data_IF_002966522525
#
_entry.id   IF_002966522525
#
_cell.length_a   1.000
_cell.length_b   1.000
_cell.length_c   1.000
_cell.angle_alpha   90.00
_cell.angle_beta   90.00
_cell.angle_gamma   90.00
#
_symmetry.space_group_name_H-M   'P 1'
#
loop_
_entity.id
_entity.type
_entity.pdbx_description
1 polymer ?
#
# COMPACT_ATOMS: atom_id res chain seq x y z
N UNK A 1 84.14 -16.72 -21.04
CA UNK A 1 83.91 -16.15 -20.19
C UNK A 1 82.41 -15.53 -20.50
N UNK A 2 81.23 -15.56 -20.26
CA UNK A 2 80.31 -15.39 -20.46
C UNK A 2 78.92 -14.98 -18.82
N UNK A 3 78.43 -13.97 -18.66
CA UNK A 3 77.43 -13.53 -17.83
C UNK A 3 76.34 -14.40 -18.07
N UNK A 4 75.91 -15.11 -17.23
CA UNK A 4 74.41 -15.42 -17.45
C UNK A 4 73.49 -14.89 -15.87
N UNK A 5 72.48 -13.84 -16.75
CA UNK A 5 71.55 -12.70 -16.19
C UNK A 5 70.57 -13.86 -15.30
N UNK A 6 69.90 -14.03 -14.71
CA UNK A 6 69.10 -14.83 -13.73
C UNK A 6 68.01 -13.78 -13.93
N UNK A 7 66.87 -13.75 -14.79
CA UNK A 7 65.66 -12.69 -13.62
C UNK A 7 64.64 -13.66 -12.71
N UNK A 8 63.95 -12.82 -11.46
CA UNK A 8 63.52 -13.52 -11.01
C UNK A 8 61.76 -13.25 -11.24
N UNK A 9 61.11 -14.70 -11.78
CA UNK A 9 59.58 -14.29 -11.99
C UNK A 9 59.12 -14.07 -10.48
N UNK A 10 58.47 -12.79 -10.76
CA UNK A 10 57.17 -12.84 -9.70
C UNK A 10 55.76 -13.42 -9.87
N UNK A 11 56.05 -14.45 -9.11
CA UNK A 11 54.75 -15.25 -8.43
C UNK A 11 53.63 -14.41 -8.19
N UNK A 12 52.03 -13.78 -8.88
CA UNK A 12 51.42 -12.97 -8.07
C UNK A 12 49.98 -14.00 -7.77
N UNK A 13 50.13 -14.60 -6.55
CA UNK A 13 48.79 -15.43 -5.74
C UNK A 13 48.15 -14.13 -5.55
N UNK A 14 47.28 -13.43 -6.00
CA UNK A 14 46.41 -12.48 -5.98
C UNK A 14 44.60 -13.53 -6.25
N UNK A 15 44.61 -14.06 -4.62
CA UNK A 15 44.05 -14.62 -4.40
C UNK A 15 42.54 -14.14 -3.56
N UNK A 16 41.43 -13.92 -4.79
CA UNK A 16 40.42 -13.81 -5.22
C UNK A 16 39.64 -13.90 -3.45
N UNK A 17 39.47 -13.65 -2.57
CA UNK A 17 38.65 -14.24 -1.21
C UNK A 17 37.29 -13.34 -1.24
N UNK A 18 36.92 -12.85 -2.35
CA UNK A 18 35.90 -11.87 -2.63
C UNK A 18 34.36 -13.03 -2.70
N UNK A 19 34.49 -14.20 -3.00
CA UNK A 19 33.87 -15.43 -3.41
C UNK A 19 32.48 -16.16 -2.47
N UNK A 20 33.36 -16.27 -0.91
CA UNK A 20 32.47 -16.96 -0.07
C UNK A 20 31.55 -16.15 0.90
N UNK A 21 31.77 -15.07 0.84
CA UNK A 21 30.41 -14.35 1.44
C UNK A 21 28.52 -14.17 0.71
N UNK A 22 29.25 -14.40 -0.08
CA UNK A 22 28.05 -13.80 -1.03
C UNK A 22 26.44 -14.55 -0.88
N UNK A 23 26.31 -15.74 -0.62
CA UNK A 23 25.17 -16.78 -0.52
C UNK A 23 24.39 -16.20 0.39
N UNK A 24 24.60 -15.49 1.44
CA UNK A 24 23.80 -15.75 2.81
C UNK A 24 23.09 -13.99 2.62
N UNK A 25 23.50 -12.90 1.72
CA UNK A 25 23.41 -11.98 1.71
C UNK A 25 21.78 -11.77 0.77
N UNK A 26 21.38 -12.28 0.30
CA UNK A 26 20.31 -12.83 -0.37
C UNK A 26 19.20 -13.30 0.33
N UNK A 27 19.56 -14.61 0.80
CA UNK A 27 18.52 -15.21 1.61
C UNK A 27 18.08 -14.24 2.73
N UNK A 28 19.02 -13.31 3.60
CA UNK A 28 18.30 -12.82 4.61
C UNK A 28 18.06 -11.68 4.16
N UNK A 29 18.17 -10.80 2.65
CA UNK A 29 17.50 -9.63 2.15
C UNK A 29 16.26 -10.16 1.62
N UNK A 30 15.89 -11.22 1.36
CA UNK A 30 14.52 -12.09 1.17
C UNK A 30 13.89 -12.13 2.10
N UNK A 31 14.33 -12.88 3.19
CA UNK A 31 13.38 -13.40 4.72
C UNK A 31 12.94 -11.54 5.27
N UNK A 32 13.53 -10.74 5.25
CA UNK A 32 13.31 -9.80 5.54
C UNK A 32 12.36 -8.93 5.35
N UNK A 33 12.48 -9.30 3.21
CA UNK A 33 11.32 -8.35 2.74
C UNK A 33 9.61 -9.28 2.64
N UNK A 34 10.21 -10.43 2.77
CA UNK A 34 8.74 -11.31 3.10
C UNK A 34 8.38 -11.19 4.37
N UNK A 35 9.29 -11.03 6.00
CA UNK A 35 8.88 -10.93 7.52
C UNK A 35 8.40 -9.16 7.43
N UNK A 36 8.15 -8.08 6.37
CA UNK A 36 8.02 -6.91 6.63
C UNK A 36 6.57 -6.52 5.43
N UNK A 37 6.68 -7.65 4.31
CA UNK A 37 5.29 -7.66 3.88
C UNK A 37 4.35 -8.03 4.72
N UNK A 38 4.54 -9.55 5.24
CA UNK A 38 3.45 -9.83 5.92
C UNK A 38 2.97 -9.19 7.27
N UNK A 39 4.09 -8.18 7.39
CA UNK A 39 3.74 -7.31 8.95
C UNK A 39 2.70 -6.11 8.40
N UNK A 40 2.83 -6.01 7.21
CA UNK A 40 2.16 -5.07 6.31
C UNK A 40 0.66 -5.27 5.67
N UNK A 41 0.57 -6.86 5.72
CA UNK A 41 -0.67 -7.57 5.49
C UNK A 41 -0.63 -7.77 3.84
N UNK A 42 0.72 -8.16 3.32
CA UNK A 42 0.67 -8.29 1.97
C UNK A 42 1.42 -9.73 1.96
N UNK A 43 0.08 -10.46 1.14
CA UNK A 43 0.49 -12.37 0.74
C UNK A 43 1.58 -12.20 -0.55
N UNK A 44 2.53 -12.01 -0.39
CA UNK A 44 3.73 -12.70 -0.96
C UNK A 44 3.86 -14.42 -1.44
N UNK A 45 3.68 -15.14 -2.02
CA UNK A 45 3.52 -16.00 -2.37
C UNK A 45 5.33 -16.21 -3.09
N UNK A 46 6.20 -17.50 -1.98
CA UNK A 46 7.51 -17.79 -2.61
C UNK A 46 7.83 -19.00 -3.67
N UNK A 47 7.82 -18.69 -4.66
CA UNK A 47 7.80 -19.52 -6.09
C UNK A 47 9.17 -21.05 -5.47
N UNK A 48 8.52 -21.76 -5.70
CA UNK A 48 9.63 -23.16 -5.48
C UNK A 48 10.72 -23.54 -6.08
N UNK A 49 10.64 -22.68 -6.91
CA UNK A 49 11.98 -22.88 -7.60
C UNK A 49 13.24 -21.87 -7.10
N UNK A 50 13.24 -21.87 -5.74
CA UNK A 50 14.17 -20.93 -5.08
C UNK A 50 15.80 -20.99 -5.84
N UNK A 51 16.40 -21.84 -7.05
CA UNK A 51 17.36 -21.28 -7.72
C UNK A 51 17.36 -21.12 -8.89
N UNK A 52 17.79 -19.62 -8.51
CA UNK A 52 17.66 -17.96 -9.49
C UNK A 52 19.25 -19.48 -10.36
N UNK A 53 19.02 -19.50 -11.74
CA UNK A 53 20.43 -19.60 -12.67
C UNK A 53 21.63 -19.50 -12.37
N UNK A 54 21.48 -17.96 -12.12
CA UNK A 54 22.27 -16.74 -12.06
C UNK A 54 23.07 -16.38 -10.60
N UNK A 55 22.84 -16.90 -9.72
CA UNK A 55 23.34 -16.93 -8.45
C UNK A 55 23.24 -15.43 -7.71
N UNK A 56 22.86 -14.64 -8.36
CA UNK A 56 22.87 -13.24 -7.61
C UNK A 56 21.78 -12.24 -7.80
N UNK A 57 20.53 -12.81 -8.18
CA UNK A 57 18.91 -12.44 -8.57
C UNK A 57 18.48 -13.19 -7.47
N UNK A 58 17.37 -12.43 -6.79
CA UNK A 58 16.19 -13.37 -6.65
C UNK A 58 15.32 -13.18 -6.26
N UNK A 59 14.32 -14.30 -6.42
CA UNK A 59 12.83 -14.72 -7.03
C UNK A 59 12.44 -13.76 -6.24
N UNK A 60 11.44 -12.88 -6.45
CA UNK A 60 10.83 -12.12 -5.23
C UNK A 60 9.26 -12.81 -5.32
N UNK A 61 8.96 -13.82 -6.04
CA UNK A 61 7.18 -14.79 -5.84
C UNK A 61 6.50 -13.90 -7.20
N UNK A 62 5.09 -14.02 -6.03
CA UNK A 62 4.58 -13.64 -6.99
C UNK A 62 2.77 -13.36 -6.22
N UNK A 63 2.17 -12.62 -6.22
CA UNK A 63 1.29 -11.67 -5.25
C UNK A 63 -0.05 -12.08 -6.19
N UNK A 64 -0.77 -11.76 -5.45
CA UNK A 64 -2.71 -11.33 -6.12
C UNK A 64 -2.67 -10.18 -6.56
N UNK A 65 -3.54 -9.94 -7.16
CA UNK A 65 -3.84 -8.25 -7.85
C UNK A 65 -3.96 -7.29 -6.10
N UNK A 66 -4.54 -7.73 -5.71
CA UNK A 66 -4.60 -6.75 -4.48
C UNK A 66 -3.57 -6.44 -3.58
N UNK A 67 -2.92 -7.51 -3.37
CA UNK A 67 -1.54 -7.18 -2.90
C UNK A 67 -0.25 -6.60 -3.52
N UNK A 68 -0.82 -6.66 -4.91
CA UNK A 68 0.08 -5.81 -6.37
C UNK A 68 -0.16 -4.80 -6.16
N UNK A 69 -1.31 -4.29 -5.83
CA UNK A 69 -1.67 -2.92 -5.87
C UNK A 69 -1.34 -2.23 -4.37
N UNK A 70 -1.38 -3.17 -3.63
CA UNK A 70 -1.14 -2.89 -1.80
C UNK A 70 0.60 -2.39 -1.75
N UNK A 71 1.32 -3.17 -2.08
CA UNK A 71 2.37 -3.05 -2.47
C UNK A 71 2.95 -1.33 -2.99
N UNK A 72 2.12 -1.15 -4.49
CA UNK A 72 2.75 -0.01 -5.13
C UNK A 72 2.06 1.17 -4.47
N UNK A 73 1.18 1.28 -3.74
CA UNK A 73 0.35 2.16 -2.91
C UNK A 73 1.69 2.23 -1.77
N UNK A 74 1.67 1.42 -0.97
CA UNK A 74 3.08 1.73 -0.01
C UNK A 74 4.02 2.36 -0.14
N UNK A 75 4.75 1.96 -2.09
CA UNK A 75 5.95 2.51 -2.28
C UNK A 75 5.54 4.07 -2.82
N UNK A 76 4.55 4.05 -3.04
CA UNK A 76 3.78 5.83 -3.56
C UNK A 76 3.76 6.50 -2.37
N UNK A 77 3.25 5.88 -0.72
CA UNK A 77 3.31 6.40 0.67
C UNK A 77 4.47 6.88 1.10
N UNK A 78 5.78 5.73 0.41
CA UNK A 78 7.21 5.63 1.26
C UNK A 78 7.84 7.09 0.41
N UNK A 79 7.48 8.01 -0.69
CA UNK A 79 8.02 8.88 -1.32
C UNK A 79 7.31 9.79 -0.90
N UNK A 80 6.26 10.59 -0.75
CA UNK A 80 5.90 11.62 -0.23
C UNK A 80 6.68 12.25 1.46
N UNK A 81 7.22 12.94 1.27
CA UNK A 81 7.52 14.16 2.35
C UNK A 81 6.77 15.53 1.81
N UNK A 82 6.94 15.48 0.07
CA UNK A 82 6.61 16.63 -0.25
C UNK A 82 5.27 16.14 -1.29
N UNK A 83 4.10 16.92 -1.14
CA UNK A 83 2.74 16.74 -2.39
C UNK A 83 3.18 17.31 -3.92
N UNK A 84 3.85 16.56 -4.65
CA UNK A 84 3.83 16.49 -5.81
C UNK A 84 2.77 15.57 -6.32
N UNK A 85 1.59 16.31 -7.58
CA UNK A 85 0.34 15.94 -7.91
C UNK A 85 0.79 14.88 -8.71
N UNK A 86 0.39 13.97 -8.04
CA UNK A 86 0.20 12.75 -8.54
C UNK A 86 -0.94 12.95 -9.41
N UNK A 87 -0.29 12.64 -11.04
CA UNK A 87 -1.00 12.58 -11.96
C UNK A 87 -1.91 11.07 -11.89
N UNK A 88 -3.16 10.99 -11.44
CA UNK A 88 -3.85 9.70 -11.27
C UNK A 88 -3.66 8.54 -12.06
N UNK A 89 -3.10 7.40 -11.46
CA UNK A 89 -3.03 6.46 -11.88
C UNK A 89 -3.44 6.18 -13.27
N UNK A 90 -2.88 5.92 -14.41
CA UNK A 90 -3.70 5.04 -15.87
C UNK A 90 -4.88 3.78 -15.17
N UNK A 91 -5.64 3.41 -15.78
CA UNK A 91 -6.34 2.34 -15.61
C UNK A 91 -5.96 1.04 -16.18
N UNK A 92 -4.56 1.00 -16.23
CA UNK A 92 -3.87 0.06 -16.11
C UNK A 92 -3.93 -0.83 -15.16
N UNK A 93 -3.68 -2.16 -15.39
CA UNK A 93 -2.97 -3.41 -14.47
C UNK A 93 -2.85 -2.90 -13.53
N UNK A 94 -2.92 -3.87 -12.19
CA UNK A 94 -1.98 -3.83 -11.08
C UNK A 94 -0.34 -3.80 -11.07
N UNK A 95 -0.21 -4.66 -12.05
CA UNK A 95 1.55 -4.63 -12.77
C UNK A 95 2.15 -3.69 -12.86
N UNK A 96 1.32 -3.11 -13.70
CA UNK A 96 1.58 -1.50 -14.08
C UNK A 96 2.10 -0.58 -13.12
N UNK A 97 1.03 -0.32 -12.45
CA UNK A 97 1.10 0.52 -11.27
C UNK A 97 2.17 0.51 -10.48
N UNK A 98 2.31 -0.76 -10.25
CA UNK A 98 3.36 -1.57 -9.26
C UNK A 98 5.21 -0.91 -10.00
N UNK A 99 5.11 -1.26 -11.70
CA UNK A 99 6.20 -1.08 -12.15
C UNK A 99 6.29 0.48 -11.97
N UNK A 100 5.44 1.27 -12.27
CA UNK A 100 5.47 2.93 -12.57
C UNK A 100 5.68 3.37 -10.63
N UNK A 101 5.14 2.60 -9.67
CA UNK A 101 5.48 3.36 -8.63
C UNK A 101 7.01 2.93 -7.95
N UNK A 102 7.24 1.98 -8.78
CA UNK A 102 9.05 1.25 -8.33
C UNK A 102 10.03 2.36 -9.30
N UNK A 103 9.47 2.34 -10.44
CA UNK A 103 10.40 3.22 -11.26
C UNK A 103 10.34 4.84 -10.94
N UNK A 104 9.43 5.40 -10.23
CA UNK A 104 9.40 6.32 -9.61
C UNK A 104 10.21 6.55 -8.48
N UNK A 105 10.67 6.08 -7.64
CA UNK A 105 11.64 5.34 -6.82
C UNK A 105 12.85 5.10 -7.11
N UNK A 106 13.33 4.95 -8.30
CA UNK A 106 14.22 4.50 -9.14
C UNK A 106 14.77 2.47 -8.48
N UNK A 107 13.68 1.91 -8.25
CA UNK A 107 13.47 0.53 -8.25
C UNK A 107 13.48 -0.26 -9.40
N UNK A 108 14.10 -0.94 -9.81
CA UNK A 108 13.92 -2.10 -11.25
C UNK A 108 13.41 -3.12 -10.77
N UNK A 109 11.98 -2.98 -10.62
CA UNK A 109 10.97 -3.83 -10.65
C UNK A 109 10.09 -4.16 -11.57
N UNK A 110 10.16 -5.27 -12.58
CA UNK A 110 9.56 -5.84 -13.40
C UNK A 110 8.55 -7.14 -13.52
N UNK A 111 7.04 -6.99 -12.52
CA UNK A 111 5.95 -7.46 -12.43
C UNK A 111 5.75 -8.03 -14.01
N UNK A 112 5.33 -9.30 -14.16
CA UNK A 112 5.53 -10.28 -15.53
C UNK A 112 3.72 -10.02 -15.55
N UNK A 113 3.41 -10.20 -16.93
CA UNK A 113 2.07 -10.73 -17.50
C UNK A 113 1.04 -11.41 -15.95
N UNK A 114 -0.18 -11.26 -15.87
CA UNK A 114 -0.55 -12.23 -14.54
C UNK A 114 -1.26 -13.24 -15.52
N UNK A 115 -1.22 -14.13 -14.71
CA UNK A 115 -1.52 -15.33 -14.76
C UNK A 115 -2.39 -15.95 -14.27
N UNK A 116 -3.68 -16.43 -14.98
CA UNK A 116 -4.67 -17.45 -14.53
C UNK A 116 -4.39 -18.32 -13.29
N UNK A 117 -4.90 -18.08 -11.86
CA UNK A 117 -4.85 -19.21 -11.35
C UNK A 117 -6.16 -20.04 -10.14
N UNK A 118 -6.37 -20.80 -10.13
CA UNK A 118 -7.36 -21.08 -9.53
C UNK A 118 -8.06 -20.23 -8.59
N UNK A 119 -7.60 -19.75 -7.76
CA UNK A 119 -7.38 -18.59 -6.58
C UNK A 119 -7.74 -16.85 -7.60
N UNK A 120 -7.76 -16.99 -8.59
CA UNK A 120 -7.38 -15.28 -10.12
C UNK A 120 -6.51 -15.00 -10.64
N UNK A 121 -6.41 -14.52 -10.67
CA UNK A 121 -5.17 -13.53 -11.22
C UNK A 121 -3.72 -13.67 -10.42
N UNK A 122 -2.97 -14.27 -10.48
CA UNK A 122 -1.47 -14.30 -9.92
C UNK A 122 -0.95 -13.13 -10.73
N UNK A 123 0.32 -12.22 -9.97
CA UNK A 123 1.42 -11.43 -10.61
C UNK A 123 2.86 -12.11 -10.19
N UNK A 124 3.61 -12.56 -11.21
CA UNK A 124 4.68 -12.43 -11.10
C UNK A 124 5.25 -11.38 -10.34
N UNK A 125 6.05 -11.20 -9.51
CA UNK A 125 6.81 -9.94 -9.34
C UNK A 125 8.22 -9.89 -9.92
N UNK A 126 8.63 -10.85 -10.57
CA UNK A 126 10.37 -11.08 -11.23
C UNK A 126 11.36 -11.59 -10.18
N UNK A 127 12.83 -10.94 -10.95
CA UNK A 127 13.78 -11.23 -10.03
C UNK A 127 14.60 -9.68 -9.65
N UNK A 128 14.88 -10.04 -8.54
CA UNK A 128 15.84 -8.37 -7.89
C UNK A 128 17.07 -8.53 -7.56
N UNK A 129 18.18 -8.22 -7.77
CA UNK A 129 18.90 -8.30 -6.53
C UNK A 129 18.96 -7.74 -4.89
N UNK A 130 20.03 -8.19 -4.29
CA UNK A 130 20.10 -7.97 -3.15
C UNK A 130 19.81 -6.53 -2.28
N UNK A 131 20.30 -5.15 -3.39
CA UNK A 131 20.20 -4.52 -2.72
C UNK A 131 18.74 -3.96 -3.08
N UNK A 132 18.15 -4.00 -4.15
CA UNK A 132 16.92 -3.63 -4.77
C UNK A 132 15.76 -4.68 -3.68
N UNK A 133 15.92 -5.68 -3.52
CA UNK A 133 14.72 -6.41 -2.34
C UNK A 133 15.17 -5.82 -1.14
N UNK A 134 16.77 -5.34 -0.58
CA UNK A 134 16.86 -4.40 0.78
C UNK A 134 15.66 -3.54 0.76
N UNK A 135 15.96 -2.68 -0.11
CA UNK A 135 15.55 -0.91 -0.58
C UNK A 135 14.17 -1.23 -0.76
N UNK A 136 13.60 -2.04 -1.79
CA UNK A 136 11.89 -2.59 -1.57
C UNK A 136 11.69 -2.90 -0.27
N UNK A 137 12.44 -3.47 1.17
CA UNK A 137 11.61 -3.52 2.35
C UNK A 137 11.48 -2.36 2.86
N UNK A 138 13.09 -1.65 3.15
CA UNK A 138 12.57 -0.36 3.68
C UNK A 138 11.46 0.54 3.34
N UNK A 139 11.13 0.36 1.68
CA UNK A 139 10.02 1.27 1.26
C UNK A 139 8.62 1.07 2.00
N UNK A 140 8.49 -0.37 1.96
CA UNK A 140 7.26 -1.41 2.78
C UNK A 140 7.22 -0.20 3.83
N UNK A 141 8.46 -0.96 4.66
CA UNK A 141 8.45 -0.46 6.46
C UNK A 141 7.93 1.14 5.83
N UNK A 142 8.76 1.83 5.41
CA UNK A 142 8.50 3.13 5.08
C UNK A 142 7.26 4.21 5.25
N UNK A 143 6.40 3.14 4.04
CA UNK A 143 5.23 3.28 3.56
C UNK A 143 3.64 2.63 4.84
N UNK A 144 4.34 1.84 5.27
CA UNK A 144 3.69 1.18 6.24
C UNK A 144 3.10 2.39 7.69
N UNK A 145 4.50 2.25 8.09
CA UNK A 145 4.46 3.72 9.08
C UNK A 145 3.61 4.57 9.18
N UNK A 146 3.94 5.33 7.79
CA UNK A 146 3.56 6.73 7.55
C UNK A 146 1.83 6.38 6.88
N UNK A 147 1.47 5.23 6.74
CA UNK A 147 0.01 4.98 6.61
C UNK A 147 -0.63 4.83 7.99
N UNK A 148 -0.15 3.89 8.93
CA UNK A 148 -0.40 4.15 10.33
C UNK A 148 -0.45 5.51 10.98
N UNK A 149 0.57 6.25 10.50
CA UNK A 149 0.07 7.91 11.02
C UNK A 149 -0.95 8.56 10.56
N UNK A 150 -0.83 8.68 9.51
CA UNK A 150 -2.46 8.92 9.14
C UNK A 150 -3.42 8.62 9.02
N UNK A 151 -3.62 7.24 9.56
CA UNK A 151 -4.85 7.02 10.48
C UNK A 151 -4.94 7.24 11.98
N UNK A 152 -4.12 7.92 12.40
CA UNK A 152 -3.85 8.72 13.33
C UNK A 152 -4.47 9.57 13.80
N UNK A 153 -4.01 10.36 12.77
CA UNK A 153 -4.05 12.03 12.69
C UNK A 153 -5.96 12.15 11.95
N UNK A 154 -6.01 11.32 10.97
CA UNK A 154 -7.47 11.23 11.02
C UNK A 154 -8.54 10.68 11.83
N UNK A 155 -8.12 9.76 12.69
CA UNK A 155 -8.77 9.33 13.78
C UNK A 155 -9.09 10.65 14.95
N UNK A 156 -7.83 11.03 14.91
CA UNK A 156 -7.42 12.34 15.80
C UNK A 156 -9.14 13.59 15.36
N UNK A 157 -8.74 13.85 13.95
CA UNK A 157 -9.97 14.71 13.35
C UNK A 157 -10.92 14.51 13.59
N UNK A 158 -11.06 13.41 13.27
CA UNK A 158 -12.84 12.55 13.06
C UNK A 158 -13.12 12.89 15.06
N UNK A 159 -12.80 12.25 15.83
CA UNK A 159 -12.86 12.64 16.97
C UNK A 159 -13.15 14.21 17.71
N UNK A 160 -12.27 15.01 17.07
CA UNK A 160 -12.31 16.52 17.28
C UNK A 160 -13.85 17.08 16.86
N UNK A 161 -14.91 16.31 15.43
CA UNK A 161 -15.81 16.65 15.05
C UNK A 161 -17.13 15.77 15.89
N UNK A 162 -16.20 15.28 17.10
CA UNK A 162 -17.33 14.41 17.27
C UNK A 162 -17.72 13.22 16.99
N UNK A 163 -17.28 12.63 15.87
CA UNK A 163 -17.45 11.02 15.44
C UNK A 163 -16.72 10.45 15.67
N UNK A 164 -17.49 8.70 15.81
CA UNK A 164 -16.79 7.80 16.31
C UNK A 164 -15.80 7.28 15.16
N UNK A 165 -14.43 6.83 15.94
CA UNK A 165 -13.36 7.03 14.89
C UNK A 165 -12.57 5.68 15.60
N UNK A 166 -13.29 4.81 16.21
CA UNK A 166 -12.72 3.73 17.03
C UNK A 166 -12.04 2.49 15.82
N UNK A 167 -13.17 2.71 14.65
CA UNK A 167 -12.84 1.05 13.69
C UNK A 167 -11.49 1.38 12.62
N UNK A 168 -11.49 2.83 12.71
CA UNK A 168 -10.56 3.50 12.11
C UNK A 168 -8.89 2.80 12.23
N UNK A 169 -8.65 1.98 10.79
CA UNK A 169 -7.50 1.17 11.04
C UNK A 169 -6.58 0.97 9.76
N UNK A 170 -5.59 0.20 9.31
CA UNK A 170 -4.49 0.28 8.01
C UNK A 170 -4.99 -1.35 7.95
N UNK A 171 -4.91 -1.40 6.43
CA UNK A 171 -5.26 -2.51 5.85
C UNK A 171 -4.92 -2.86 4.52
N UNK A 172 -3.89 -3.59 4.22
CA UNK A 172 -3.26 -3.64 2.89
C UNK A 172 -2.81 -2.24 1.79
N UNK A 173 -2.36 -1.82 3.16
CA UNK A 173 -1.92 -0.55 2.31
C UNK A 173 -2.73 0.87 1.88
N UNK A 174 -4.16 0.54 2.74
CA UNK A 174 -4.65 1.55 2.78
C UNK A 174 -5.52 2.26 4.03
N UNK A 175 -5.62 3.26 4.37
CA UNK A 175 -6.61 3.40 5.54
C UNK A 175 -7.97 2.91 5.77
N UNK A 176 -8.21 1.98 6.52
CA UNK A 176 -10.16 1.75 5.83
C UNK A 176 -10.94 2.64 7.91
N UNK A 177 -12.03 3.12 7.00
CA UNK A 177 -12.84 3.53 8.76
C UNK A 177 -13.48 2.88 9.00
N UNK A 178 -13.80 2.03 8.55
CA UNK A 178 -14.34 0.70 9.51
C UNK A 178 -15.81 0.83 9.29
N UNK A 179 -16.76 0.59 9.87
CA UNK A 179 -18.34 0.80 10.33
C UNK A 179 -18.87 2.20 10.70
N UNK A 180 -19.33 3.01 10.37
CA UNK A 180 -19.71 4.56 10.75
C UNK A 180 -21.11 4.31 10.67
N UNK A 181 -21.35 4.74 12.09
CA UNK A 181 -23.21 4.44 12.41
C UNK A 181 -24.02 5.52 11.27
N UNK A 182 -24.79 5.60 11.41
CA UNK A 182 -25.90 6.35 10.09
C UNK A 182 -25.89 7.78 10.47
N UNK A 183 -25.95 8.44 11.53
CA UNK A 183 -25.94 9.43 12.53
C UNK A 183 -24.55 10.05 12.38
N UNK A 184 -23.33 9.52 12.52
CA UNK A 184 -22.19 9.87 12.11
C UNK A 184 -21.73 10.08 10.51
N UNK A 185 -22.11 9.15 9.99
CA UNK A 185 -21.78 9.21 8.34
C UNK A 185 -22.63 10.49 7.75
N UNK A 186 -24.10 11.38 8.59
CA UNK A 186 -24.58 12.14 8.34
C UNK A 186 -23.77 13.31 8.46
N UNK A 187 -23.36 13.06 9.70
CA UNK A 187 -22.44 14.17 10.31
C UNK A 187 -20.93 14.57 9.36
N UNK A 188 -20.40 13.15 9.06
CA UNK A 188 -19.49 13.20 8.43
C UNK A 188 -19.61 13.61 6.60
N UNK A 189 -21.12 13.59 6.39
CA UNK A 189 -20.87 14.04 4.72
C UNK A 189 -21.40 15.28 5.07
N UNK A 190 -22.15 16.15 6.20
CA UNK A 190 -22.10 17.44 6.13
C UNK A 190 -20.27 18.22 6.31
N UNK A 191 -20.17 17.42 7.10
CA UNK A 191 -18.79 18.30 7.28
C UNK A 191 -17.77 18.23 5.98
N UNK A 192 -18.19 16.96 4.88
CA UNK A 192 -17.46 16.64 3.56
C UNK A 192 -17.98 18.14 2.67
N UNK A 193 -19.26 18.22 2.47
CA UNK A 193 -20.05 19.39 1.98
C UNK A 193 -19.92 21.00 1.93
N UNK A 194 -20.01 20.73 3.28
CA UNK A 194 -19.99 22.33 4.30
C UNK A 194 -21.66 22.46 4.36
N UNK A 195 -22.86 21.28 3.97
CA UNK A 195 -23.76 21.33 4.25
C UNK A 195 -24.57 22.16 5.77
N UNK A 196 -25.07 23.04 6.15
CA UNK A 196 -25.65 23.78 7.08
C UNK A 196 -27.25 23.30 7.24
N UNK A 197 -27.33 22.59 8.40
CA UNK A 197 -28.62 22.17 8.96
C UNK A 197 -28.58 20.73 9.35
N UNK A 198 -29.74 20.66 9.78
CA UNK A 198 -29.77 19.04 10.27
C UNK A 198 -30.29 18.42 8.77
N UNK A 199 -29.38 17.25 8.72
CA UNK A 199 -29.68 16.29 7.40
C UNK A 199 -31.14 15.79 7.58
N UNK A 200 -31.37 14.39 6.30
CA UNK A 200 -32.53 14.03 6.48
C UNK A 200 -32.11 13.31 7.52
N UNK A 201 -33.68 12.70 8.33
CA UNK A 201 -33.27 11.58 9.17
C UNK A 201 -33.52 9.97 8.34
N UNK A 202 -32.06 9.25 8.22
CA UNK A 202 -31.80 8.21 7.32
C UNK A 202 -32.10 7.10 8.60
N UNK A 203 -32.35 6.77 9.69
CA UNK A 203 -32.43 5.73 10.94
C UNK A 203 -33.39 4.60 10.23
N UNK A 204 -34.62 5.59 9.88
CA UNK A 204 -35.95 4.18 9.27
C UNK A 204 -35.60 3.48 7.88
N UNK A 205 -35.05 4.51 7.14
CA UNK A 205 -35.19 4.33 5.83
C UNK A 205 -33.70 3.40 5.08
N UNK A 206 -34.20 2.50 4.55
CA UNK A 206 -32.85 1.83 3.74
C UNK A 206 -32.44 2.43 2.39
N UNK A 207 -33.51 2.86 1.76
CA UNK A 207 -33.22 3.36 0.42
C UNK A 207 -32.59 4.74 1.03
N UNK A 208 -32.58 5.76 1.54
CA UNK A 208 -32.24 6.65 2.45
C UNK A 208 -30.98 6.98 2.82
N UNK A 209 -30.73 5.58 3.38
CA UNK A 209 -29.21 4.87 3.94
C UNK A 209 -28.45 4.86 2.68
N UNK A 210 -28.72 3.91 1.53
CA UNK A 210 -28.40 3.62 0.22
C UNK A 210 -27.73 5.40 -0.38
N UNK A 211 -28.67 6.61 -0.54
CA UNK A 211 -28.60 7.51 -0.81
C UNK A 211 -27.04 8.36 -0.33
N UNK A 212 -27.48 8.25 0.99
CA UNK A 212 -26.37 8.60 2.10
C UNK A 212 -24.98 7.97 1.88
N UNK A 213 -24.90 6.64 1.70
CA UNK A 213 -23.73 6.01 0.76
C UNK A 213 -23.34 6.50 -0.03
N UNK A 214 -23.74 6.84 -0.98
CA UNK A 214 -23.85 7.32 -2.61
C UNK A 214 -23.31 8.68 -2.77
N UNK A 215 -23.89 9.69 -1.78
CA UNK A 215 -23.38 11.11 -1.43
C UNK A 215 -21.89 11.42 -0.61
N UNK A 216 -22.04 10.34 0.37
CA UNK A 216 -20.45 9.84 0.97
C UNK A 216 -19.47 9.84 0.21
N UNK A 217 -19.68 8.99 -0.47
CA UNK A 217 -18.68 8.90 -1.70
C UNK A 217 -18.06 9.76 -2.86
N UNK A 218 -19.41 10.29 -3.27
CA UNK A 218 -19.54 11.47 -4.30
C UNK A 218 -18.57 12.66 -3.44
N UNK A 219 -18.78 12.88 -2.47
CA UNK A 219 -18.25 13.78 -1.28
C UNK A 219 -16.58 13.63 -0.97
N UNK A 220 -16.45 12.18 -0.54
CA UNK A 220 -14.94 12.13 -0.18
C UNK A 220 -14.49 12.24 -1.76
N UNK A 221 -14.84 11.79 -2.94
CA UNK A 221 -14.31 11.96 -4.20
C UNK A 221 -13.82 13.08 -4.80
N UNK A 222 -14.90 13.86 -4.37
CA UNK A 222 -14.95 15.50 -4.75
C UNK A 222 -13.54 16.38 -4.00
N UNK A 223 -13.29 15.77 -2.61
CA UNK A 223 -12.06 16.35 -2.05
C UNK A 223 -10.58 15.77 -2.11
N UNK A 224 -11.00 13.93 -2.42
CA UNK A 224 -9.64 13.73 -2.79
C UNK A 224 -9.39 13.57 -4.49
N UNK A 225 -10.02 14.60 -5.24
CA UNK A 225 -9.55 14.95 -6.52
C UNK A 225 -9.84 13.52 -7.39
N UNK A 226 -10.84 12.56 -6.65
CA UNK A 226 -11.12 10.89 -7.61
C UNK A 226 -10.97 10.09 -6.55
N UNK A 227 -10.83 9.22 -7.44
CA UNK A 227 -10.67 7.59 -6.76
C UNK A 227 -11.23 6.53 -6.78
N UNK A 228 -11.17 5.18 -6.57
CA UNK A 228 -11.62 3.93 -6.19
C UNK A 228 -12.29 4.61 -5.05
N UNK A 229 -12.94 5.35 -4.65
CA UNK A 229 -13.62 5.41 -3.17
C UNK A 229 -14.98 4.36 -3.52
N UNK A 230 -15.34 4.40 -2.40
CA UNK A 230 -16.23 3.44 -2.56
C UNK A 230 -17.10 3.05 -0.87
N UNK A 231 -18.56 4.06 -0.42
CA UNK A 231 -19.35 3.89 0.51
C UNK A 231 -20.61 2.78 0.65
N UNK A 232 -20.68 1.82 1.29
CA UNK A 232 -22.05 0.81 1.03
C UNK A 232 -23.06 0.72 2.64
N UNK A 233 -23.58 0.86 2.14
CA UNK A 233 -25.14 1.04 3.40
C UNK A 233 -24.81 -0.53 3.82
N UNK A 234 -24.77 -0.95 5.01
CA UNK A 234 -24.83 -2.32 5.99
C UNK A 234 -26.08 -2.28 6.44
N UNK A 235 -27.00 -2.71 6.32
CA UNK A 235 -28.69 -3.04 7.31
C UNK A 235 -28.48 -3.78 8.47
N UNK A 236 -29.24 -3.22 9.59
CA UNK A 236 -28.69 -3.90 10.64
C UNK A 236 -29.04 -5.67 10.16
N UNK A 237 -28.07 -6.28 11.55
CA UNK A 237 -28.21 -8.02 11.65
C UNK A 237 -28.59 -8.52 12.49
N UNK A 238 -29.96 -9.20 12.70
CA UNK A 238 -29.95 -9.83 13.86
C UNK A 238 -29.57 -10.61 13.76
N UNK A 239 -28.44 -11.55 13.29
CA UNK A 239 -28.03 -12.25 13.75
C UNK A 239 -26.85 -12.16 14.37
N UNK A 240 -25.36 -10.78 13.73
CA UNK A 240 -24.64 -10.28 14.67
C UNK A 240 -24.55 -9.62 15.43
N UNK A 241 -26.25 -9.15 16.02
CA UNK A 241 -26.54 -7.96 16.62
C UNK A 241 -25.75 -7.03 16.10
N UNK A 242 -25.45 -6.45 15.24
CA UNK A 242 -24.71 -5.34 14.27
C UNK A 242 -25.46 -4.35 13.91
N UNK A 243 -25.62 -2.94 14.02
CA UNK A 243 -26.43 -1.88 13.90
C UNK A 243 -26.16 -1.79 12.55
N UNK A 244 -27.19 -0.94 12.11
CA UNK A 244 -26.98 -0.45 10.82
C UNK A 244 -25.67 0.36 10.43
N UNK A 245 -25.32 0.21 9.57
CA UNK A 245 -23.99 1.71 9.25
C UNK A 245 -23.87 1.57 8.08
N UNK A 246 -22.83 2.38 7.67
CA UNK A 246 -22.14 2.95 6.38
C UNK A 246 -20.63 2.43 6.32
N UNK A 247 -19.90 1.79 5.90
CA UNK A 247 -18.63 1.16 5.61
C UNK A 247 -18.46 2.10 4.27
N UNK A 248 -17.16 2.78 4.66
CA UNK A 248 -16.30 3.66 3.64
C UNK A 248 -15.14 2.53 3.75
N UNK A 249 -14.88 2.13 2.57
CA UNK A 249 -13.51 1.30 1.81
C UNK A 249 -12.81 1.81 2.04
N UNK A 250 -11.26 1.52 2.16
CA UNK A 250 -10.39 1.64 2.32
C UNK A 250 -9.37 2.31 1.22
N UNK A 251 -9.23 3.27 1.52
CA UNK A 251 -8.17 4.86 0.96
C UNK A 251 -6.89 5.04 0.69
N UNK A 252 -5.95 5.42 -0.24
CA UNK A 252 -4.33 5.07 -0.19
C UNK A 252 -4.12 6.57 0.46
N UNK A 253 -3.20 6.23 0.88
CA UNK A 253 -2.14 7.33 1.80
C UNK A 253 -2.55 9.04 1.23
N UNK A 254 -2.52 9.16 -0.59
CA UNK A 254 -2.62 10.37 -0.59
C UNK A 254 -3.96 10.85 -0.53
N UNK A 255 -5.25 10.01 -0.30
CA UNK A 255 -6.55 10.42 -0.47
C UNK A 255 -6.92 10.97 1.00
N UNK A 256 -6.31 10.18 1.90
CA UNK A 256 -5.91 10.30 3.16
C UNK A 256 -6.07 11.91 3.96
N UNK A 257 -4.52 11.79 3.34
CA UNK A 257 -4.05 13.28 3.69
C UNK A 257 -4.38 14.31 2.97
N UNK A 258 -5.48 14.07 2.21
CA UNK A 258 -6.21 15.10 1.75
C UNK A 258 -7.33 15.63 2.16
N UNK A 259 -8.16 14.42 2.20
CA UNK A 259 -9.29 14.45 3.49
C UNK A 259 -9.10 14.64 5.08
N UNK A 260 -8.18 14.54 5.48
CA UNK A 260 -7.55 14.69 6.50
C UNK A 260 -7.40 16.19 6.94
N UNK A 261 -6.63 16.86 6.09
CA UNK A 261 -6.36 18.25 5.48
C UNK A 261 -7.82 19.25 5.44
N UNK A 262 -8.70 18.52 4.80
CA UNK A 262 -9.96 18.95 4.64
C UNK A 262 -10.94 19.26 5.74
N UNK A 263 -10.71 18.20 6.66
CA UNK A 263 -11.85 18.07 7.74
C UNK A 263 -10.75 18.94 8.79
N UNK A 264 -9.84 18.71 8.94
CA UNK A 264 -8.73 19.96 10.07
C UNK A 264 -9.52 21.27 9.53
N UNK A 265 -9.36 21.76 8.22
CA UNK A 265 -10.08 22.74 7.66
C UNK A 265 -11.40 23.37 8.32
N UNK A 266 -12.44 22.44 8.21
CA UNK A 266 -13.47 22.57 8.84
C UNK A 266 -14.02 23.00 9.86
N UNK A 267 -12.94 22.39 11.27
CA UNK A 267 -13.19 22.40 12.00
C UNK A 267 -12.29 23.94 12.66
N UNK A 268 -11.79 24.96 11.68
CA UNK A 268 -11.37 25.77 12.00
C UNK A 268 -11.96 27.06 11.77
#
# INVERSE_FOLDING_TARGET
MHPLHHTPSALSHGGSTAALAAPHTGVRARVRLLTVARTAGLHLSPQESDRSPDGGRILLGEADETTVRALGDLIVAARHATPVPVTPPSTGSAGQRLREAARAVGLELNPGTPRTGPDGPRYPLGEADHTTVSRLADLITTGHTRLHLAADDLRFVLVAHGLNAEQVTTEAGTVVFGSIDVPDAGTLLRLLTGETGNGPDYSDDPQGCEELAARITDAVKAVTGGGDVNATYTPYCPRCSEEAAILLHGLPLPHIARLTDHLTRTAA
#
